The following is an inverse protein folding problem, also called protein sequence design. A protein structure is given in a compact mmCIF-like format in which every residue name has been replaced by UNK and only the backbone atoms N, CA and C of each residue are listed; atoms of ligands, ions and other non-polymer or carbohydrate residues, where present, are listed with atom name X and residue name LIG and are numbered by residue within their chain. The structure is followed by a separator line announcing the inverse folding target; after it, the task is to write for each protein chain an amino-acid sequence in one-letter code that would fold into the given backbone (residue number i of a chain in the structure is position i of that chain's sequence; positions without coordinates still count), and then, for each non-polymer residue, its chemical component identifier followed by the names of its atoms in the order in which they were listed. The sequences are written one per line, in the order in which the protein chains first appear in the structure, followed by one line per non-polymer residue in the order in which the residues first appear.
data_IF_517271925494
#
_entry.id   IF_517271925494
#
_cell.length_a   1.000
_cell.length_b   1.000
_cell.length_c   1.000
_cell.angle_alpha   90.00
_cell.angle_beta   90.00
_cell.angle_gamma   90.00
#
_symmetry.space_group_name_H-M   'P 1'
#
loop_
_entity.id
_entity.type
_entity.pdbx_description
1 polymer ?
#
# COMPACT_ATOMS: atom_id res chain seq x y z
N UNK A 1 -8.63 19.09 12.79
CA UNK A 1 -7.53 20.56 12.63
C UNK A 1 -7.83 20.78 11.54
N UNK A 2 -7.32 21.46 10.61
CA UNK A 2 -7.50 22.15 9.75
C UNK A 2 -5.79 21.02 8.71
N UNK A 3 -5.73 20.19 9.56
CA UNK A 3 -4.34 19.08 9.05
C UNK A 3 -4.98 17.75 9.13
N UNK A 4 -6.83 18.07 9.44
CA UNK A 4 -7.21 16.24 9.51
C UNK A 4 -7.86 15.91 10.78
N UNK A 5 -8.39 14.82 10.58
CA UNK A 5 -9.36 14.48 11.74
C UNK A 5 -8.80 13.34 12.42
N UNK A 6 -8.80 12.56 13.92
CA UNK A 6 -8.25 11.62 14.40
C UNK A 6 -9.67 10.58 15.23
N UNK A 7 -9.92 10.23 14.93
CA UNK A 7 -10.82 9.23 15.91
C UNK A 7 -9.50 7.95 16.70
N UNK A 8 -10.33 8.37 18.41
CA UNK A 8 -9.02 8.02 19.27
C UNK A 8 -9.71 7.16 19.93
N UNK A 9 -11.14 6.46 19.80
CA UNK A 9 -11.69 6.17 20.70
C UNK A 9 -11.45 4.18 20.26
N UNK A 10 -11.24 3.28 21.48
CA UNK A 10 -10.42 2.26 21.47
C UNK A 10 -9.34 2.05 21.22
N UNK A 11 -8.73 3.09 21.00
CA UNK A 11 -7.30 3.02 20.47
C UNK A 11 -6.40 3.36 21.65
N UNK A 12 -5.30 2.24 21.97
CA UNK A 12 -3.71 2.34 22.84
C UNK A 12 -3.60 4.00 22.96
N UNK A 13 -2.65 4.03 23.50
CA UNK A 13 -1.70 5.54 24.30
C UNK A 13 -0.58 5.97 23.20
N UNK A 14 0.12 4.78 22.55
CA UNK A 14 0.77 4.98 21.55
C UNK A 14 -0.23 5.39 19.88
N UNK A 15 -1.03 4.72 19.59
CA UNK A 15 -2.09 4.89 18.30
C UNK A 15 -2.65 6.22 18.82
N UNK A 16 -3.03 6.62 19.74
CA UNK A 16 -3.57 8.05 19.98
C UNK A 16 -2.54 9.31 19.98
N UNK A 17 -1.27 8.81 20.41
CA UNK A 17 -0.19 10.02 20.36
C UNK A 17 0.51 9.86 18.76
N UNK A 18 -0.08 9.29 18.35
CA UNK A 18 0.58 8.81 16.49
C UNK A 18 -0.41 9.63 16.08
N UNK A 19 -1.75 9.44 16.06
CA UNK A 19 -2.48 10.22 15.99
C UNK A 19 -2.80 11.17 15.81
N UNK A 20 -3.02 12.05 17.24
CA UNK A 20 -3.01 13.14 17.24
C UNK A 20 -1.29 14.53 16.61
N UNK A 21 -0.33 13.35 16.53
CA UNK A 21 0.81 14.17 15.75
C UNK A 21 0.80 14.25 14.40
N UNK A 22 -0.18 12.97 13.98
CA UNK A 22 -0.23 13.37 12.22
C UNK A 22 -1.37 14.41 12.00
N UNK A 23 -2.07 14.74 12.93
CA UNK A 23 -3.36 15.75 12.59
C UNK A 23 -2.43 16.97 13.29
N UNK A 24 -1.38 17.28 13.96
CA UNK A 24 -0.93 18.18 14.21
C UNK A 24 -0.49 19.36 13.18
N UNK A 25 -0.03 20.60 12.88
CA UNK A 25 0.59 21.14 12.03
C UNK A 25 1.95 20.52 11.84
N UNK A 26 2.10 20.32 10.72
CA UNK A 26 3.21 20.03 10.14
C UNK A 26 4.80 20.44 10.70
N UNK A 27 5.13 21.80 11.04
CA UNK A 27 5.90 22.29 11.14
C UNK A 27 6.33 21.55 12.66
N UNK A 28 5.23 20.93 13.49
CA UNK A 28 5.31 21.11 14.74
C UNK A 28 5.62 19.05 14.90
N UNK A 29 5.16 18.48 14.18
CA UNK A 29 5.12 17.26 13.73
C UNK A 29 6.39 16.56 14.53
N UNK A 30 7.90 16.68 13.86
CA UNK A 30 9.13 16.45 13.93
C UNK A 30 9.63 16.61 15.52
N UNK A 31 9.04 18.01 16.40
CA UNK A 31 9.20 18.19 17.73
C UNK A 31 8.33 17.10 18.41
N UNK A 32 6.95 17.45 18.12
CA UNK A 32 6.47 16.14 18.69
C UNK A 32 6.47 15.15 18.76
N UNK A 33 6.61 14.22 18.00
CA UNK A 33 7.27 12.51 17.51
C UNK A 33 8.61 13.07 18.54
N UNK A 34 9.53 13.49 18.78
CA UNK A 34 10.65 13.54 19.53
C UNK A 34 10.68 13.34 20.90
N UNK A 35 9.66 14.23 21.41
CA UNK A 35 8.94 14.23 22.38
C UNK A 35 8.38 13.21 23.07
N UNK A 36 7.50 12.37 21.99
CA UNK A 36 6.64 10.95 22.41
C UNK A 36 7.48 10.10 22.28
N UNK A 37 8.49 10.11 21.43
CA UNK A 37 9.76 9.08 21.68
C UNK A 37 10.36 9.32 22.80
N UNK A 38 10.55 10.71 23.56
CA UNK A 38 11.54 11.06 24.82
C UNK A 38 10.52 10.48 25.90
N UNK A 39 9.35 10.66 25.98
CA UNK A 39 8.38 10.13 26.69
C UNK A 39 8.11 8.54 27.23
N UNK A 40 8.47 8.02 25.49
CA UNK A 40 8.36 6.26 25.53
C UNK A 40 6.83 5.98 25.14
N UNK A 41 6.26 7.12 24.54
CA UNK A 41 4.39 6.97 24.29
C UNK A 41 4.68 6.55 22.83
N UNK A 42 5.81 6.14 21.71
CA UNK A 42 5.76 5.73 20.50
C UNK A 42 7.11 4.56 20.78
N UNK A 43 7.11 4.09 20.06
CA UNK A 43 8.79 3.28 19.95
C UNK A 43 9.71 4.38 19.47
N UNK A 44 11.25 4.25 20.14
CA UNK A 44 12.63 4.67 19.96
C UNK A 44 12.86 4.78 18.09
N UNK A 45 12.44 3.74 17.54
CA UNK A 45 12.39 3.27 16.12
C UNK A 45 11.53 3.71 15.36
N UNK A 46 10.24 4.47 15.98
CA UNK A 46 9.22 4.78 15.43
C UNK A 46 9.50 5.93 13.99
N UNK A 47 9.57 5.95 13.06
CA UNK A 47 9.38 6.34 11.38
C UNK A 47 9.36 7.51 11.96
N UNK A 48 10.02 8.56 11.24
CA UNK A 48 9.60 10.23 11.19
C UNK A 48 9.15 10.97 9.71
N UNK A 49 7.97 10.67 9.29
CA UNK A 49 7.31 11.05 7.79
C UNK A 49 7.92 12.51 7.43
N UNK A 50 7.97 12.47 6.38
CA UNK A 50 8.75 13.54 5.53
C UNK A 50 7.39 14.50 5.55
N UNK A 51 8.06 15.95 5.69
CA UNK A 51 7.16 17.04 6.06
C UNK A 51 6.12 17.69 4.96
N UNK A 52 6.07 16.82 4.19
CA UNK A 52 5.03 16.76 3.52
C UNK A 52 3.53 15.69 3.77
N UNK A 53 2.77 15.83 4.64
CA UNK A 53 1.94 14.73 4.20
C UNK A 53 0.38 15.43 3.64
N UNK A 54 0.32 15.10 2.90
CA UNK A 54 -1.12 15.24 1.97
C UNK A 54 -1.97 15.14 2.54
N UNK A 55 -3.27 15.48 3.15
CA UNK A 55 -4.44 15.37 3.78
C UNK A 55 -4.56 13.91 3.26
N UNK A 56 -5.13 12.91 4.19
CA UNK A 56 -5.35 11.59 4.12
C UNK A 56 -7.04 11.79 3.04
N UNK A 57 -6.41 11.17 1.65
CA UNK A 57 -7.66 11.00 0.53
C UNK A 57 -8.59 10.47 1.04
N UNK A 58 -9.74 11.01 1.97
CA UNK A 58 -11.43 10.44 1.96
C UNK A 58 -12.22 10.33 0.99
N UNK A 59 -11.52 10.97 -0.22
CA UNK A 59 -12.54 10.73 -1.47
C UNK A 59 -12.05 9.26 -2.09
N UNK A 60 -10.58 8.42 -1.64
CA UNK A 60 -10.43 7.09 -1.87
C UNK A 60 -11.39 6.14 -1.18
N UNK A 61 -11.95 6.67 -0.31
CA UNK A 61 -12.58 5.43 0.72
C UNK A 61 -14.22 4.89 -0.31
N UNK A 62 -13.93 3.77 -0.36
CA UNK A 62 -15.17 3.00 -1.02
C UNK A 62 -15.99 2.04 -0.29
N UNK A 63 -17.04 1.46 -0.37
CA UNK A 63 -17.79 -0.18 -0.55
C UNK A 63 -17.05 -0.31 -1.98
N UNK A 64 -16.82 -2.19 -1.81
CA UNK A 64 -16.25 -2.53 -3.50
C UNK A 64 -16.84 -3.68 -3.05
N UNK A 65 -17.34 -4.42 -4.27
CA UNK A 65 -18.21 -5.34 -4.87
C UNK A 65 -17.15 -6.85 -5.67
N UNK A 66 -16.58 -7.48 -5.51
CA UNK A 66 -15.57 -8.46 -5.40
C UNK A 66 -16.68 -9.80 -6.14
N UNK A 67 -15.97 -10.69 -6.58
CA UNK A 67 -16.50 -11.71 -7.05
C UNK A 67 -17.19 -12.59 -6.17
N UNK A 68 -18.39 -13.29 -6.53
CA UNK A 68 -19.22 -14.28 -5.69
C UNK A 68 -20.28 -12.89 -4.87
N UNK A 69 -20.05 -11.95 -4.99
CA UNK A 69 -20.92 -10.88 -4.27
C UNK A 69 -20.47 -10.44 -3.05
N UNK A 70 -19.06 -10.89 -2.76
CA UNK A 70 -18.48 -10.58 -1.54
C UNK A 70 -18.18 -9.35 -1.64
N UNK A 71 -18.87 -8.39 -0.46
CA UNK A 71 -18.23 -7.09 -0.01
C UNK A 71 -17.23 -6.56 0.50
N UNK A 72 -16.62 -5.67 0.35
CA UNK A 72 -15.51 -5.11 1.37
C UNK A 72 -14.91 -3.85 1.53
N UNK A 73 -14.07 -3.04 2.18
CA UNK A 73 -14.20 -1.78 2.15
C UNK A 73 -13.19 -0.98 1.57
N UNK A 74 -13.02 -0.75 0.56
CA UNK A 74 -11.41 0.12 0.51
C UNK A 74 -10.98 1.59 0.95
N UNK A 75 -9.83 1.35 1.47
CA UNK A 75 -9.56 2.93 1.67
C UNK A 75 -7.94 3.09 1.45
N UNK A 76 -7.19 4.30 1.40
CA UNK A 76 -5.92 4.63 1.88
C UNK A 76 -5.20 4.13 3.00
N UNK A 77 -4.34 3.51 3.45
CA UNK A 77 -3.88 3.16 4.73
C UNK A 77 -3.44 4.27 5.45
N UNK A 78 -4.14 4.10 6.88
CA UNK A 78 -3.85 4.86 7.83
C UNK A 78 -2.33 4.69 8.37
N UNK A 79 -1.86 5.91 8.95
CA UNK A 79 -0.91 5.45 9.98
C UNK A 79 -0.62 4.13 11.39
N UNK A 80 -1.93 4.96 11.35
CA UNK A 80 -2.65 3.75 12.94
C UNK A 80 -2.98 2.95 12.41
N UNK A 81 -2.70 2.13 11.44
CA UNK A 81 -2.94 0.75 11.15
C UNK A 81 -1.62 -0.67 11.72
N UNK A 82 -0.91 -0.16 12.36
CA UNK A 82 -0.40 -1.05 12.84
C UNK A 82 -0.63 -2.31 12.42
N UNK A 83 -1.04 -2.05 13.85
CA UNK A 83 -1.94 -3.45 14.42
C UNK A 83 -2.21 -4.32 12.85
N UNK A 84 -3.37 -3.61 12.43
CA UNK A 84 -4.18 -4.55 11.28
C UNK A 84 -3.04 -4.90 9.85
N UNK A 85 -1.84 -4.35 9.96
CA UNK A 85 -0.61 -4.69 8.67
C UNK A 85 -0.39 -6.13 9.61
N UNK A 86 0.20 -6.15 11.00
CA UNK A 86 0.41 -6.99 11.62
C UNK A 86 -0.35 -8.60 11.48
N UNK A 87 -1.66 -8.10 12.14
CA UNK A 87 -2.46 -8.93 11.67
C UNK A 87 -2.43 -9.95 10.65
N UNK A 88 -2.48 -9.16 9.57
CA UNK A 88 -2.66 -9.66 8.20
C UNK A 88 -1.62 -10.54 8.20
N UNK A 89 -0.32 -9.75 8.50
CA UNK A 89 0.80 -10.82 8.41
C UNK A 89 1.06 -12.33 8.66
N UNK A 90 0.33 -12.19 10.42
CA UNK A 90 0.15 -13.30 11.15
C UNK A 90 -0.84 -14.25 10.23
N UNK A 91 -1.92 -14.03 9.60
CA UNK A 91 -3.03 -14.84 8.77
C UNK A 91 -1.94 -15.31 7.21
N UNK A 92 -0.80 -14.66 6.81
CA UNK A 92 -0.48 -15.29 6.19
C UNK A 92 -0.28 -16.93 5.61
N UNK A 93 -0.10 -17.17 4.78
CA UNK A 93 0.83 -18.20 4.59
C UNK A 93 2.29 -17.90 4.49
N UNK A 94 3.52 -18.79 4.76
CA UNK A 94 4.37 -18.90 4.69
C UNK A 94 5.09 -18.71 3.22
N UNK A 95 4.30 -19.18 1.78
CA UNK A 95 4.54 -18.71 0.41
C UNK A 95 3.84 -17.81 0.23
N UNK A 96 2.65 -16.67 0.41
CA UNK A 96 2.28 -15.86 0.55
C UNK A 96 3.28 -14.63 1.35
N UNK A 97 3.77 -15.14 2.16
CA UNK A 97 4.95 -13.98 3.01
C UNK A 97 6.25 -14.22 2.06
N UNK A 98 6.68 -15.78 1.56
CA UNK A 98 8.55 -15.18 0.49
C UNK A 98 7.88 -15.04 -0.73
N UNK A 99 6.56 -14.69 -1.26
CA UNK A 99 6.39 -14.17 -2.51
C UNK A 99 6.37 -13.01 -2.25
N UNK A 100 6.49 -11.97 -1.22
CA UNK A 100 6.12 -10.76 -0.84
C UNK A 100 7.65 -9.98 -0.87
N UNK A 101 7.89 -10.90 0.67
CA UNK A 101 9.57 -10.86 1.21
C UNK A 101 10.49 -11.11 0.39
N UNK A 102 10.81 -12.20 -0.50
CA UNK A 102 11.67 -12.69 -0.95
C UNK A 102 12.33 -13.60 -0.29
N UNK A 103 11.93 -13.73 0.99
CA UNK A 103 12.30 -14.41 2.41
C UNK A 103 11.28 -15.20 3.12
N UNK A 104 11.82 -16.36 3.79
CA UNK A 104 11.22 -16.68 5.01
C UNK A 104 10.61 -16.13 6.22
N UNK A 105 10.07 -15.39 6.29
CA UNK A 105 9.89 -14.51 7.15
C UNK A 105 8.86 -15.27 8.60
N UNK A 106 9.38 -15.37 9.73
CA UNK A 106 8.52 -16.22 10.86
C UNK A 106 7.89 -15.10 11.85
N UNK A 107 8.39 -14.18 11.68
CA UNK A 107 7.96 -12.75 12.49
C UNK A 107 8.09 -11.48 12.19
N UNK A 108 7.28 -10.55 12.00
CA UNK A 108 7.34 -9.14 11.04
C UNK A 108 8.40 -8.63 12.04
N UNK A 109 9.46 -8.61 11.30
CA UNK A 109 9.93 -7.17 11.99
C UNK A 109 9.53 -6.01 11.98
N UNK A 110 9.69 -5.25 13.32
CA UNK A 110 8.88 -3.63 13.31
C UNK A 110 9.50 -2.65 12.16
N UNK A 111 11.16 -2.76 11.54
CA UNK A 111 11.58 -2.28 10.42
C UNK A 111 10.76 -2.50 9.23
N UNK A 112 10.53 -3.56 8.62
CA UNK A 112 9.14 -3.75 7.44
C UNK A 112 8.39 -3.55 7.89
N UNK A 113 7.49 -3.29 9.02
CA UNK A 113 6.09 -2.82 9.77
C UNK A 113 5.97 -1.40 9.40
N UNK A 114 7.05 -0.21 9.86
CA UNK A 114 7.23 0.80 9.77
C UNK A 114 7.35 1.39 7.92
N UNK A 115 8.09 0.40 7.09
CA UNK A 115 8.08 0.58 6.01
C UNK A 115 6.85 0.74 5.55
N UNK A 116 5.51 -0.03 5.72
CA UNK A 116 4.46 0.09 5.31
C UNK A 116 3.62 1.14 5.46
N UNK A 117 3.86 2.13 6.54
CA UNK A 117 2.98 2.89 7.64
C UNK A 117 4.23 4.52 7.39
N UNK A 118 5.48 4.21 5.95
CA UNK A 118 5.44 5.41 5.41
C UNK A 118 5.31 6.29 4.38
N UNK A 119 3.89 6.46 4.65
CA UNK A 119 3.02 6.78 3.81
C UNK A 119 2.82 8.44 4.03
N UNK A 120 2.58 9.14 2.70
CA UNK A 120 2.50 10.68 2.58
C UNK A 120 1.39 10.97 1.45
N UNK A 121 1.14 9.52 0.54
CA UNK A 121 -0.21 9.70 0.49
C UNK A 121 0.30 10.54 -1.44
N UNK A 122 1.19 10.66 -1.35
CA UNK A 122 1.90 11.26 -2.79
C UNK A 122 2.93 10.60 -3.78
N UNK A 123 3.97 10.60 -2.97
CA UNK A 123 5.00 9.35 -3.63
C UNK A 123 5.22 8.19 -2.97
N UNK A 124 4.33 7.70 -1.80
CA UNK A 124 3.73 6.71 -1.10
C UNK A 124 2.51 6.07 -0.85
N UNK A 125 2.25 5.75 -1.66
CA UNK A 125 0.37 5.64 -1.01
C UNK A 125 0.22 3.82 -0.98
N UNK A 126 -0.21 3.26 0.25
CA UNK A 126 -0.57 2.28 0.28
C UNK A 126 -2.32 2.23 0.35
N UNK A 127 -3.25 1.29 -0.38
CA UNK A 127 -4.17 0.91 -0.33
C UNK A 127 -4.69 -0.44 0.26
N UNK A 128 -5.91 -0.56 1.40
CA UNK A 128 -6.42 -1.37 1.93
C UNK A 128 -7.52 -1.89 1.63
N UNK A 129 -7.94 -2.95 1.82
CA UNK A 129 -9.08 -3.94 2.04
C UNK A 129 -9.57 -4.40 2.89
N UNK A 130 -10.54 -3.98 3.69
CA UNK A 130 -11.31 -4.62 5.08
C UNK A 130 -12.26 -5.17 4.73
N UNK A 131 -12.50 -5.67 5.97
CA UNK A 131 -13.85 -6.78 5.91
C UNK A 131 -14.71 -5.70 6.70
N UNK A 132 -14.50 -4.65 7.33
CA UNK A 132 -15.60 -3.64 7.77
C UNK A 132 -14.99 -2.31 7.42
N UNK A 133 -15.96 -0.95 7.10
CA UNK A 133 -15.81 0.47 7.05
C UNK A 133 -15.46 1.14 8.70
N UNK A 134 -15.94 0.15 9.76
CA UNK A 134 -15.86 0.74 11.21
C UNK A 134 -14.46 0.28 11.76
N UNK A 135 -13.26 0.48 11.90
CA UNK A 135 -12.04 0.49 12.38
C UNK A 135 -12.32 -0.92 13.19
N UNK A 136 -13.03 -0.80 14.53
CA UNK A 136 -13.58 -1.77 15.82
C UNK A 136 -13.58 -3.47 15.01
N UNK A 137 -14.42 -3.68 13.80
CA UNK A 137 -14.39 -4.28 13.22
C UNK A 137 -13.44 -5.06 12.15
N UNK A 138 -13.23 -4.13 11.56
CA UNK A 138 -12.34 -3.66 10.50
C UNK A 138 -11.06 -5.44 10.79
N UNK A 139 -10.88 -6.47 9.85
CA UNK A 139 -9.98 -6.71 9.58
C UNK A 139 -9.48 -6.26 8.33
N UNK A 140 -7.93 -6.31 8.22
CA UNK A 140 -7.44 -6.08 6.55
C UNK A 140 -7.03 -7.34 6.07
N UNK A 141 -7.76 -7.73 4.68
CA UNK A 141 -7.74 -8.91 4.13
C UNK A 141 -6.95 -8.13 2.72
N UNK A 142 -5.86 -7.08 2.45
CA UNK A 142 -5.08 -7.11 1.28
C UNK A 142 -4.66 -5.62 1.23
N UNK A 143 -3.32 -5.19 1.16
CA UNK A 143 -2.54 -4.09 1.18
C UNK A 143 -2.25 -4.17 -0.16
N UNK A 144 -1.81 -2.83 -1.04
CA UNK A 144 -1.21 -2.34 -2.22
C UNK A 144 -0.68 -1.26 -1.81
N UNK A 145 0.90 -1.33 -2.34
CA UNK A 145 1.43 -0.12 -2.07
C UNK A 145 2.24 0.09 -3.68
N UNK A 146 2.64 1.65 -3.86
CA UNK A 146 3.70 1.89 -4.73
C UNK A 146 4.23 2.71 -3.72
N UNK A 147 5.34 3.01 -4.21
CA UNK A 147 6.88 3.95 -3.87
C UNK A 147 7.04 4.66 -5.21
N UNK A 148 7.52 5.75 -5.73
CA UNK A 148 7.71 6.60 -6.51
C UNK A 148 9.62 6.97 -6.59
N UNK A 149 9.87 6.29 -7.44
CA UNK A 149 11.15 6.91 -7.54
C UNK A 149 11.32 8.00 -8.22
N UNK A 150 11.95 8.84 -7.45
CA UNK A 150 11.97 10.32 -8.33
C UNK A 150 12.66 10.64 -9.10
N UNK A 151 13.88 9.96 -9.45
CA UNK A 151 14.68 10.04 -11.06
C UNK A 151 14.45 9.44 -12.09
N UNK A 152 13.39 8.34 -12.00
CA UNK A 152 12.53 7.82 -12.81
C UNK A 152 10.69 7.77 -13.58
N UNK A 153 10.58 8.51 -12.56
CA UNK A 153 8.90 9.17 -12.59
C UNK A 153 8.56 7.59 -12.39
N UNK A 154 8.77 6.23 -12.23
CA UNK A 154 7.65 5.03 -12.23
C UNK A 154 7.72 5.06 -10.49
N UNK A 155 7.07 4.57 -10.56
CA UNK A 155 7.08 3.79 -8.85
C UNK A 155 7.19 2.51 -8.64
N UNK A 156 7.38 1.90 -8.27
CA UNK A 156 7.41 0.16 -7.20
C UNK A 156 6.26 -0.20 -6.76
N UNK A 157 5.51 -0.78 -7.54
CA UNK A 157 4.34 -1.39 -7.23
C UNK A 157 4.19 -3.36 -5.84
N UNK A 158 3.81 -3.09 -4.82
CA UNK A 158 3.58 -4.24 -4.30
C UNK A 158 2.61 -4.57 -3.60
N UNK A 159 1.84 -6.10 -3.54
CA UNK A 159 0.65 -7.00 -2.95
C UNK A 159 0.79 -7.72 -1.89
N UNK A 160 -0.14 -7.69 -1.35
CA UNK A 160 0.02 -8.73 -0.09
C UNK A 160 -1.47 -9.34 0.09
N UNK A 161 -2.50 -10.36 -0.21
CA UNK A 161 -3.43 -10.41 -0.12
C UNK A 161 -3.90 -12.25 0.65
N UNK A 162 -4.64 -11.75 1.57
CA UNK A 162 -4.80 -12.87 2.34
C UNK A 162 -5.49 -13.93 1.64
N UNK A 163 -4.95 -15.37 2.33
CA UNK A 163 -5.00 -16.41 1.25
C UNK A 163 -6.29 -16.91 0.83
N UNK A 164 -6.96 -16.64 2.31
CA UNK A 164 -9.02 -16.83 1.39
C UNK A 164 -9.39 -15.94 0.97
N UNK A 165 -8.88 -14.49 1.15
CA UNK A 165 -9.41 -13.44 -0.35
C UNK A 165 -8.47 -13.95 -1.55
N UNK A 166 -8.00 -14.61 -2.18
CA UNK A 166 -6.69 -14.67 -3.09
C UNK A 166 -8.26 -15.45 -4.35
N UNK A 167 -7.77 -15.18 -5.27
CA UNK A 167 -8.58 -15.66 -6.78
C UNK A 167 -10.50 -14.67 -6.52
N UNK A 168 -10.34 -14.39 -5.57
CA UNK A 168 -12.01 -13.66 -5.24
C UNK A 168 -11.75 -11.90 -6.57
N UNK A 169 -10.74 -11.72 -6.71
CA UNK A 169 -10.39 -10.30 -7.76
C UNK A 169 -10.17 -8.97 -6.92
N UNK A 170 -9.13 -9.69 -5.67
CA UNK A 170 -8.57 -8.84 -4.93
C UNK A 170 -7.68 -7.58 -5.49
N UNK A 171 -6.44 -8.33 -5.59
CA UNK A 171 -5.83 -7.55 -6.46
C UNK A 171 -5.78 -6.97 -7.95
N UNK A 172 -6.30 -7.66 -8.83
CA UNK A 172 -7.02 -6.68 -10.15
C UNK A 172 -7.24 -5.75 -9.44
N UNK A 173 -8.45 -5.64 -8.37
CA UNK A 173 -9.45 -4.19 -8.21
C UNK A 173 -8.31 -3.36 -7.38
N UNK A 174 -7.12 -3.88 -6.69
CA UNK A 174 -6.06 -2.62 -6.09
C UNK A 174 -5.28 -2.12 -7.11
N UNK A 175 -4.64 -3.11 -7.75
CA UNK A 175 -4.45 -3.12 -9.53
C UNK A 175 -4.35 -1.37 -10.09
N UNK A 176 -5.79 -1.76 -10.24
CA UNK A 176 -6.68 -0.54 -10.98
C UNK A 176 -6.93 0.78 -9.86
N UNK A 177 -7.09 0.36 -8.94
CA UNK A 177 -7.32 1.68 -7.70
C UNK A 177 -5.86 2.30 -7.86
N UNK A 178 -4.70 1.54 -7.28
CA UNK A 178 -3.61 2.30 -7.09
C UNK A 178 -3.07 2.78 -8.81
N UNK A 179 -3.36 1.82 -10.03
CA UNK A 179 -2.76 2.98 -11.16
C UNK A 179 -4.05 4.09 -11.46
N UNK A 180 -5.03 4.02 -11.07
CA UNK A 180 -5.39 5.53 -11.08
C UNK A 180 -5.06 6.77 -9.95
N UNK A 181 -4.58 5.93 -8.43
CA UNK A 181 -4.28 7.53 -8.02
C UNK A 181 -2.81 7.32 -8.83
N UNK A 182 -2.04 6.66 -8.94
CA UNK A 182 -0.67 7.24 -9.59
C UNK A 182 -0.88 8.08 -10.94
N UNK A 183 -1.60 8.03 -11.43
CA UNK A 183 -2.01 8.41 -12.93
C UNK A 183 -1.98 9.89 -12.31
N UNK A 184 -3.29 10.28 -11.34
CA UNK A 184 -4.07 11.18 -10.70
C UNK A 184 -2.80 12.30 -10.67
N UNK A 185 -1.54 11.58 -10.03
CA UNK A 185 -0.07 11.97 -9.36
C UNK A 185 0.71 12.51 -10.39
N UNK A 186 0.88 11.94 -11.57
CA UNK A 186 1.50 12.23 -12.79
C UNK A 186 2.59 11.38 -12.72
N UNK A 187 2.48 9.99 -12.16
CA UNK A 187 3.58 9.10 -12.20
C UNK A 187 3.24 8.06 -13.76
N UNK A 188 4.42 8.07 -14.23
CA UNK A 188 4.66 7.36 -15.75
C UNK A 188 4.09 6.01 -16.12
N UNK A 189 4.45 5.53 -15.05
CA UNK A 189 4.07 3.78 -14.61
C UNK A 189 4.57 3.18 -13.83
N UNK A 190 4.17 1.99 -13.42
CA UNK A 190 4.42 0.91 -12.59
C UNK A 190 5.62 -0.35 -13.04
N UNK A 191 6.58 -0.02 -12.05
CA UNK A 191 7.48 -1.55 -12.02
C UNK A 191 7.06 -2.15 -10.65
N UNK A 192 7.83 -3.48 -10.98
CA UNK A 192 7.18 -4.67 -9.84
C UNK A 192 8.45 -6.23 -10.35
N UNK A 193 9.17 -6.38 -9.07
CA UNK A 193 9.84 -7.49 -9.23
C UNK A 193 8.43 -8.62 -8.57
N UNK A 194 8.82 -10.22 -9.62
CA UNK A 194 7.81 -10.93 -9.11
C UNK A 194 8.32 -12.33 -8.93
N UNK A 195 8.40 -13.14 -8.32
CA UNK A 195 9.23 -14.14 -7.70
C UNK A 195 7.94 -15.37 -9.39
N UNK A 196 8.81 -15.91 -10.18
CA UNK A 196 8.09 -16.99 -11.58
C UNK A 196 7.32 -17.88 -10.90
N UNK A 197 7.74 -18.40 -9.63
CA UNK A 197 6.61 -18.92 -9.19
C UNK A 197 5.38 -18.43 -8.69
N UNK A 198 5.15 -17.11 -8.76
CA UNK A 198 3.94 -16.75 -8.42
C UNK A 198 3.03 -16.26 -9.39
N UNK A 199 2.66 -17.08 -9.77
CA UNK A 199 1.42 -17.07 -11.02
C UNK A 199 0.28 -16.11 -10.86
N UNK A 200 -0.26 -15.82 -9.85
CA UNK A 200 -1.06 -15.53 -9.35
C UNK A 200 -1.01 -13.96 -9.20
N UNK A 201 0.08 -13.27 -9.08
CA UNK A 201 0.50 -12.14 -9.13
C UNK A 201 1.25 -11.49 -10.50
N UNK A 202 1.64 -12.33 -11.15
CA UNK A 202 1.83 -12.27 -12.49
C UNK A 202 0.51 -11.99 -13.52
N UNK A 203 -0.15 -12.82 -13.38
CA UNK A 203 -1.32 -12.51 -13.74
C UNK A 203 -2.55 -11.23 -13.61
N UNK A 204 -2.60 -10.93 -12.15
CA UNK A 204 -3.03 -9.60 -11.79
C UNK A 204 -2.41 -8.34 -12.66
N UNK A 205 -1.19 -8.62 -12.34
CA UNK A 205 -0.24 -7.22 -13.66
C UNK A 205 -0.32 -7.78 -15.13
N UNK A 206 -0.64 -8.55 -15.43
CA UNK A 206 -0.83 -9.00 -16.98
C UNK A 206 -2.59 -8.28 -17.31
N UNK A 207 -3.36 -8.72 -16.22
CA UNK A 207 -4.78 -8.46 -16.64
C UNK A 207 -4.99 -6.93 -16.00
N UNK A 208 -4.11 -6.02 -16.08
CA UNK A 208 -4.40 -4.60 -15.65
C UNK A 208 -4.57 -3.90 -16.63
N UNK A 209 -4.33 -4.15 -17.71
CA UNK A 209 -5.03 -3.50 -19.25
C UNK A 209 -3.39 -2.76 -20.02
N UNK A 210 -2.71 -2.50 -18.85
CA UNK A 210 -1.73 -1.76 -19.09
C UNK A 210 0.02 -3.06 -20.57
N UNK A 211 0.56 -2.36 -21.15
CA UNK A 211 1.61 -3.26 -21.50
C UNK A 211 2.51 -3.59 -20.21
N UNK A 212 2.71 -5.05 -20.51
CA UNK A 212 3.06 -5.21 -19.73
C UNK A 212 4.98 -5.77 -20.19
N UNK A 213 5.93 -4.98 -19.89
CA UNK A 213 7.39 -5.56 -20.22
C UNK A 213 7.77 -6.44 -18.98
N UNK A 214 8.52 -7.62 -19.62
CA UNK A 214 8.96 -8.37 -18.13
C UNK A 214 10.32 -9.23 -18.94
N UNK A 215 11.15 -9.27 -17.82
CA UNK A 215 12.31 -9.66 -18.09
C UNK A 215 12.86 -11.01 -16.68
N UNK A 216 13.14 -11.74 -17.43
CA UNK A 216 12.95 -13.16 -16.03
C UNK A 216 14.80 -13.21 -15.76
N UNK A 217 15.23 -12.73 -14.81
CA UNK A 217 16.62 -13.18 -14.71
C UNK A 217 16.41 -14.04 -12.92
N UNK A 218 17.51 -14.60 -12.90
CA UNK A 218 17.62 -15.39 -11.16
C UNK A 218 15.90 -16.17 -10.66
N UNK A 219 15.26 -16.26 -11.71
CA UNK A 219 13.70 -16.95 -10.88
C UNK A 219 12.96 -15.38 -10.71
N UNK A 220 13.02 -14.62 -11.07
CA UNK A 220 12.70 -13.36 -10.50
C UNK A 220 11.97 -12.31 -11.80
N UNK A 221 10.67 -12.26 -12.24
CA UNK A 221 10.60 -11.12 -13.03
C UNK A 221 10.10 -9.72 -12.53
N UNK A 222 11.29 -9.43 -13.39
CA UNK A 222 11.13 -7.87 -13.68
C UNK A 222 10.41 -6.96 -14.80
N UNK A 223 9.27 -6.51 -13.97
CA UNK A 223 8.28 -5.81 -14.77
C UNK A 223 8.31 -4.67 -15.08
N UNK A 224 8.14 -3.68 -16.40
CA UNK A 224 8.09 -2.40 -16.10
C UNK A 224 6.70 -2.17 -17.27
N UNK A 225 5.37 -1.24 -16.50
CA UNK A 225 4.07 -1.07 -16.89
C UNK A 225 4.00 0.18 -17.18
N UNK A 226 4.24 0.60 -18.24
CA UNK A 226 3.98 2.61 -18.54
C UNK A 226 2.65 2.84 -18.54
N UNK A 227 1.93 3.68 -17.98
CA UNK A 227 0.68 3.78 -18.10
C UNK A 227 0.22 4.84 -19.97
N UNK A 228 1.39 5.21 -20.49
CA UNK A 228 0.96 5.85 -21.62
C UNK A 228 1.04 4.36 -22.61
N UNK A 229 0.02 4.53 -23.41
CA UNK A 229 -0.13 3.25 -24.54
C UNK A 229 0.96 3.89 -25.52
N UNK A 230 1.66 2.84 -26.08
CA UNK A 230 2.51 3.02 -27.48
C UNK A 230 1.37 3.56 -27.93
N UNK A 231 1.47 4.46 -28.59
CA UNK A 231 1.01 4.85 -30.44
C UNK A 231 1.31 3.58 -30.91
N UNK A 232 0.92 2.46 -30.78
CA UNK A 232 1.07 1.66 -32.50
C UNK A 232 0.75 2.51 -33.58
N UNK A 233 2.18 2.52 -33.98
CA UNK A 233 1.66 3.39 -35.71
C UNK A 233 0.81 2.79 -36.22
N UNK A 234 -0.10 3.27 -37.24
CA UNK A 234 -0.77 2.39 -38.40
C UNK A 234 0.22 2.96 -39.04
N UNK A 235 0.78 2.03 -39.52
CA UNK A 235 1.76 1.80 -40.71
C UNK A 235 0.72 1.92 -42.10
N UNK A 236 0.27 2.83 -42.04
CA UNK A 236 -0.55 3.27 -43.36
C UNK A 236 0.83 3.13 -44.56
N UNK A 237 0.74 1.85 -45.26
CA UNK A 237 1.45 1.79 -46.13
C UNK A 237 0.65 2.19 -47.85
N UNK A 238 0.46 2.48 -48.85
CA UNK A 238 -0.22 3.04 -50.28
C UNK A 238 0.29 1.14 -50.71
#
# INVERSE_FOLDING_TARGET
TEYGAAYLHGKTMRERALALIHIAHPRFRPWLMAEAKSRKLVYSDQIELPFRLSLYPEEMERWIALKEGTRAFLRPLKVTDEALVKDLFYQLSPESVHYRFFQLLRTMPHEKLQEFLRIDYEANLALVVLTSSTDEDAQMVAIAHFLKDPRTNFAEAAFLVRDDWQDKGVGTLLMAALGEAARKQGIAGFTAEVLAANGRMLRVFHKSGFNVESHLEDGVYSLKIPFQEERRGRATSP
#
